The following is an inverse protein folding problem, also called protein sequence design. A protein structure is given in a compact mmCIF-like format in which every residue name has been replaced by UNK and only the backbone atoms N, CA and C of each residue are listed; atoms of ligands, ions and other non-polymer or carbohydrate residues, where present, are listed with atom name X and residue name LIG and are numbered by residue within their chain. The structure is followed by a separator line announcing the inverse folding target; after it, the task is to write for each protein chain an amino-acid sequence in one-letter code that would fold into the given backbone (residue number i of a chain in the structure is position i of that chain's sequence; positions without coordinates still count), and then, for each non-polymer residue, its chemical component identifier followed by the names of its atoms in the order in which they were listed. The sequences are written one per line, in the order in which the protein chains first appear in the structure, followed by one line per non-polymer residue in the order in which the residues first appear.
data_IF_833398470783
#
_entry.id   IF_833398470783
#
_cell.length_a   1.000
_cell.length_b   1.000
_cell.length_c   1.000
_cell.angle_alpha   90.00
_cell.angle_beta   90.00
_cell.angle_gamma   90.00
#
_symmetry.space_group_name_H-M   'P 1'
#
loop_
_entity.id
_entity.type
_entity.pdbx_description
1 polymer ?
#
# COMPACT_ATOMS: atom_id res chain seq x y z
N UNK A 1 13.65 -14.55 -21.07
CA UNK A 1 13.47 -13.76 -19.57
C UNK A 1 12.47 -13.30 -19.36
N UNK A 2 11.36 -13.58 -18.60
CA UNK A 2 10.28 -12.24 -18.97
C UNK A 2 10.37 -11.19 -17.27
N UNK A 3 11.15 -10.46 -17.59
CA UNK A 3 11.30 -9.69 -16.31
C UNK A 3 10.41 -8.97 -16.24
N UNK A 4 9.42 -9.57 -15.32
CA UNK A 4 8.10 -8.62 -14.52
C UNK A 4 8.46 -7.48 -13.77
N UNK A 5 8.90 -6.41 -14.48
CA UNK A 5 9.37 -5.21 -14.10
C UNK A 5 8.21 -4.74 -13.44
N UNK A 6 8.14 -5.07 -12.14
CA UNK A 6 6.46 -4.13 -11.11
C UNK A 6 7.46 -3.01 -11.33
N UNK A 7 6.79 -1.81 -11.76
CA UNK A 7 7.14 -0.11 -11.75
C UNK A 7 7.43 0.21 -10.28
N UNK A 8 8.67 0.50 -10.12
CA UNK A 8 8.59 1.18 -8.55
C UNK A 8 8.37 2.85 -8.24
N UNK A 9 7.24 2.42 -7.76
CA UNK A 9 6.20 3.86 -7.40
C UNK A 9 7.14 4.47 -6.71
N UNK A 10 7.45 5.72 -6.29
CA UNK A 10 8.05 6.74 -5.54
C UNK A 10 6.53 7.83 -5.12
N UNK A 11 6.15 7.38 -3.88
CA UNK A 11 4.63 8.35 -3.35
C UNK A 11 5.63 9.58 -2.81
N UNK A 12 4.94 10.71 -3.32
CA UNK A 12 5.41 11.91 -1.90
C UNK A 12 3.96 11.84 -1.18
N UNK A 13 4.48 11.71 -0.21
CA UNK A 13 3.16 11.79 0.92
C UNK A 13 4.21 12.89 2.39
N UNK A 14 2.71 13.00 3.02
CA UNK A 14 2.81 14.28 4.03
C UNK A 14 3.91 13.18 5.11
N UNK A 15 4.20 13.95 5.80
CA UNK A 15 5.03 13.48 6.77
C UNK A 15 4.49 12.67 8.32
N UNK A 16 3.61 13.03 8.30
CA UNK A 16 2.09 12.62 9.85
C UNK A 16 1.79 11.49 9.03
N UNK A 17 1.26 11.07 7.44
CA UNK A 17 1.08 10.14 6.94
C UNK A 17 2.03 8.96 6.56
N UNK A 18 3.09 9.59 6.80
CA UNK A 18 4.37 8.39 6.48
C UNK A 18 4.16 7.82 7.88
N UNK A 19 4.47 8.27 8.75
CA UNK A 19 4.90 7.92 10.51
C UNK A 19 3.58 7.10 10.78
N UNK A 20 2.50 7.89 10.49
CA UNK A 20 1.17 6.66 10.49
C UNK A 20 1.44 5.11 9.76
N UNK A 21 1.84 5.56 8.65
CA UNK A 21 2.20 4.10 7.87
C UNK A 21 2.70 3.11 8.09
N UNK A 22 3.96 3.67 8.68
CA UNK A 22 5.47 2.95 9.05
C UNK A 22 5.01 2.52 10.44
N UNK A 23 4.04 2.84 11.55
CA UNK A 23 3.65 2.44 12.54
C UNK A 23 2.66 1.23 12.50
N UNK A 24 1.83 1.38 11.60
CA UNK A 24 0.75 0.53 11.09
C UNK A 24 1.53 -0.80 10.70
N UNK A 25 2.17 -0.47 9.77
CA UNK A 25 2.90 -1.83 9.43
C UNK A 25 3.83 -2.15 9.98
N UNK A 26 4.26 -1.67 10.84
CA UNK A 26 5.46 -2.41 12.46
C UNK A 26 4.28 -3.29 13.28
N UNK A 27 3.12 -2.84 13.36
CA UNK A 27 2.15 -3.47 14.31
C UNK A 27 1.77 -4.62 13.38
N UNK A 28 1.49 -4.75 12.03
CA UNK A 28 0.93 -5.51 11.56
C UNK A 28 2.50 -6.81 11.02
N UNK A 29 3.28 -6.37 11.40
CA UNK A 29 4.93 -7.19 11.23
C UNK A 29 5.23 -7.06 9.89
N UNK A 30 4.63 -6.17 8.93
CA UNK A 30 5.09 -6.28 7.52
C UNK A 30 6.28 -4.80 7.55
N UNK A 31 6.62 -5.40 6.05
CA UNK A 31 6.84 -4.27 5.39
C UNK A 31 6.31 -2.84 4.98
N UNK A 32 6.56 -1.98 5.25
CA UNK A 32 5.87 -0.77 4.82
C UNK A 32 5.33 -0.83 3.26
N UNK A 33 6.17 -1.20 2.60
CA UNK A 33 5.64 -1.73 0.80
C UNK A 33 4.56 -2.48 1.04
N UNK A 34 4.41 -3.41 1.48
CA UNK A 34 3.89 -4.63 1.51
C UNK A 34 2.01 -4.34 2.46
N UNK A 35 2.45 -3.59 3.74
CA UNK A 35 1.29 -2.87 3.92
C UNK A 35 0.35 -2.15 2.91
N UNK A 36 1.41 -1.29 2.29
CA UNK A 36 0.97 0.26 1.07
C UNK A 36 -0.25 -1.17 0.42
N UNK A 37 0.92 -1.34 -0.45
CA UNK A 37 0.08 -2.54 -1.33
C UNK A 37 -1.32 -3.32 -0.89
N UNK A 38 -1.16 -3.91 0.20
CA UNK A 38 -2.57 -4.78 0.84
C UNK A 38 -3.50 -3.70 1.28
N UNK A 39 -3.51 -2.27 1.79
CA UNK A 39 -4.48 -1.47 2.25
C UNK A 39 -4.89 -0.89 0.85
N UNK A 40 -4.15 -0.58 -0.44
CA UNK A 40 -4.91 -0.36 -1.87
C UNK A 40 -5.55 -1.32 -2.22
N UNK A 41 -5.07 -2.66 -2.21
CA UNK A 41 -6.12 -3.60 -3.02
C UNK A 41 -7.23 -3.99 -2.18
N UNK A 42 -7.40 -3.60 -0.38
CA UNK A 42 -8.34 -3.78 0.02
C UNK A 42 -8.78 -2.76 -0.53
N UNK A 43 -8.77 -1.77 -0.16
CA UNK A 43 -9.38 0.03 -0.75
C UNK A 43 -10.15 -0.43 -2.10
N UNK A 44 -9.32 -0.93 -2.84
CA UNK A 44 -9.77 -1.21 -4.65
C UNK A 44 -11.15 -2.48 -4.31
N UNK A 45 -11.12 -2.97 -3.59
CA UNK A 45 -12.39 -4.19 -3.54
C UNK A 45 -13.16 -3.80 -2.94
N UNK A 46 -13.22 -2.57 -1.77
CA UNK A 46 -14.13 -1.86 -0.75
C UNK A 46 -14.95 -0.81 -2.49
N UNK A 47 -14.43 -0.59 -3.62
CA UNK A 47 -14.54 0.78 -4.20
C UNK A 47 -15.24 -0.23 -5.13
N UNK A 48 -14.86 -1.40 -5.97
CA UNK A 48 -15.79 -1.71 -7.10
C UNK A 48 -16.91 -2.75 -6.43
N UNK A 49 -16.78 -3.08 -5.30
CA UNK A 49 -18.19 -3.44 -4.30
C UNK A 49 -19.14 -2.61 -4.20
N UNK A 50 -18.79 -1.07 -4.38
CA UNK A 50 -20.01 -0.11 -4.02
C UNK A 50 -20.39 0.42 -5.17
N UNK A 51 -19.60 -0.05 -6.34
CA UNK A 51 -20.32 0.39 -7.83
C UNK A 51 -20.85 -0.52 -8.48
N UNK A 52 -21.57 -1.85 -7.88
CA UNK A 52 -22.45 -2.41 -8.04
C UNK A 52 -23.50 -2.14 -7.17
#
# INVERSE_FOLDING_TARGET
MSEHKNPQYNLRLPKELKDFLAEQAQKDGRSLNNFIVKSLDELRMTILKKTD
#
